data_IF_755327524733
#
_entry.id   IF_755327524733
#
_cell.length_a   1.000
_cell.length_b   1.000
_cell.length_c   1.000
_cell.angle_alpha   90.00
_cell.angle_beta   90.00
_cell.angle_gamma   90.00
#
_symmetry.space_group_name_H-M   'P 1'
#
loop_
_entity.id
_entity.type
_entity.pdbx_description
1 polymer ?
#
# COMPACT_ATOMS: atom_id res chain seq x y z
N UNK A 1 -71.56 17.91 75.01
CA UNK A 1 -70.71 18.31 76.36
C UNK A 1 -70.56 16.94 77.18
N UNK A 2 -69.68 17.36 77.81
CA UNK A 2 -69.45 16.25 79.02
C UNK A 2 -70.35 14.74 79.01
N UNK A 3 -69.48 13.98 79.95
CA UNK A 3 -69.92 13.50 80.94
C UNK A 3 -70.74 11.79 79.90
N UNK A 4 -70.47 10.42 80.60
CA UNK A 4 -70.18 10.10 82.13
C UNK A 4 -69.51 8.85 82.30
N UNK A 5 -68.95 8.04 83.21
CA UNK A 5 -68.54 6.91 83.05
C UNK A 5 -68.99 5.74 84.24
N UNK A 6 -68.53 4.80 83.92
CA UNK A 6 -69.01 3.76 85.28
C UNK A 6 -69.67 2.55 84.15
N UNK A 7 -69.48 1.21 84.39
CA UNK A 7 -68.98 0.58 85.34
C UNK A 7 -68.70 -0.92 84.89
N UNK A 8 -68.06 -2.05 84.82
CA UNK A 8 -67.86 -3.06 85.12
C UNK A 8 -68.72 -4.30 85.14
N UNK A 9 -68.84 -5.84 84.65
CA UNK A 9 -67.80 -6.66 85.24
C UNK A 9 -68.15 -7.84 84.03
N UNK A 10 -67.23 -9.11 84.00
CA UNK A 10 -67.15 -9.54 82.53
C UNK A 10 -67.75 -10.81 82.22
N UNK A 11 -67.93 -11.48 80.89
CA UNK A 11 -67.95 -12.75 80.89
C UNK A 11 -66.81 -13.37 79.66
N UNK A 12 -66.55 -13.87 79.85
CA UNK A 12 -64.90 -14.65 79.51
C UNK A 12 -65.70 -15.51 78.49
N UNK A 13 -65.22 -15.49 76.93
CA UNK A 13 -65.52 -17.05 76.08
C UNK A 13 -64.15 -16.71 75.36
N UNK A 14 -63.32 -17.55 75.63
CA UNK A 14 -61.92 -18.02 74.54
C UNK A 14 -62.67 -17.90 73.03
N UNK A 15 -61.80 -17.06 72.56
CA UNK A 15 -61.63 -17.49 70.79
C UNK A 15 -60.98 -18.22 70.55
N UNK A 16 -61.38 -19.11 69.66
CA UNK A 16 -60.89 -20.12 68.47
C UNK A 16 -60.18 -19.90 68.02
N UNK A 17 -58.82 -19.66 67.74
CA UNK A 17 -57.84 -19.58 66.92
C UNK A 17 -57.45 -21.19 65.94
N UNK A 18 -57.98 -20.65 65.01
CA UNK A 18 -57.97 -21.80 63.71
C UNK A 18 -56.69 -21.49 63.25
N UNK A 19 -55.56 -22.76 64.00
CA UNK A 19 -54.67 -22.70 63.39
C UNK A 19 -54.19 -24.29 62.03
N UNK A 20 -54.27 -23.64 61.22
CA UNK A 20 -54.10 -24.52 59.72
C UNK A 20 -52.82 -25.18 60.00
N UNK A 21 -52.90 -26.57 60.96
CA UNK A 21 -51.75 -26.76 60.84
C UNK A 21 -51.51 -27.89 59.60
N UNK A 22 -50.78 -27.56 58.97
CA UNK A 22 -49.99 -28.42 57.88
C UNK A 22 -49.73 -30.18 58.54
N UNK A 23 -50.38 -31.16 58.48
CA UNK A 23 -49.82 -32.09 59.00
C UNK A 23 -48.83 -32.61 58.23
N UNK A 24 -47.68 -32.88 59.28
CA UNK A 24 -46.24 -33.60 58.83
C UNK A 24 -46.38 -34.81 59.19
N UNK A 25 -47.01 -35.93 58.27
CA UNK A 25 -47.28 -36.79 59.00
C UNK A 25 -45.55 -37.55 58.59
N UNK A 26 -44.68 -37.59 60.30
CA UNK A 26 -43.01 -38.42 60.12
C UNK A 26 -43.71 -39.76 60.39
N UNK A 27 -43.33 -40.26 59.39
CA UNK A 27 -43.12 -41.91 59.08
C UNK A 27 -41.89 -42.16 60.09
N UNK A 28 -41.86 -43.15 61.09
CA UNK A 28 -40.84 -43.56 61.55
C UNK A 28 -40.10 -44.51 60.53
N UNK A 29 -40.06 -44.31 59.50
CA UNK A 29 -38.87 -45.03 58.71
C UNK A 29 -37.56 -44.43 58.69
N UNK A 30 -36.71 -45.34 59.01
CA UNK A 30 -35.23 -44.55 58.76
C UNK A 30 -34.67 -44.09 58.02
N UNK A 31 -34.15 -43.33 57.41
CA UNK A 31 -33.37 -42.74 55.67
C UNK A 31 -33.13 -43.92 54.96
N UNK A 32 -34.13 -44.20 54.32
CA UNK A 32 -34.35 -45.27 53.08
C UNK A 32 -32.32 -45.35 52.18
N UNK A 33 -31.78 -44.53 52.73
CA UNK A 33 -30.15 -44.58 51.89
C UNK A 33 -29.32 -45.00 53.13
N UNK A 34 -29.56 -45.03 53.99
CA UNK A 34 -29.00 -45.65 54.66
C UNK A 34 -28.49 -47.30 54.76
N UNK A 35 -29.87 -47.85 54.07
CA UNK A 35 -30.16 -49.11 53.84
C UNK A 35 -29.97 -49.54 52.88
N UNK A 36 -30.09 -48.82 51.69
CA UNK A 36 -29.88 -49.20 50.54
C UNK A 36 -29.10 -48.61 49.80
N UNK A 37 -27.61 -48.87 49.90
CA UNK A 37 -26.69 -48.05 49.10
C UNK A 37 -26.96 -48.05 47.23
N UNK A 38 -26.50 -47.19 46.86
CA UNK A 38 -26.59 -46.76 45.44
C UNK A 38 -25.14 -46.89 45.14
N UNK A 39 -24.79 -47.93 44.28
CA UNK A 39 -23.11 -48.04 43.68
C UNK A 39 -22.92 -47.48 42.25
N UNK A 40 -22.53 -46.50 41.67
CA UNK A 40 -21.77 -46.17 40.83
C UNK A 40 -20.87 -46.40 40.26
N UNK A 41 -20.76 -46.66 39.19
CA UNK A 41 -19.49 -47.52 38.08
C UNK A 41 -19.51 -46.53 37.23
N UNK A 42 -18.25 -46.13 37.06
CA UNK A 42 -18.28 -44.98 35.83
C UNK A 42 -17.05 -45.99 34.43
N UNK A 43 -17.12 -45.71 33.36
CA UNK A 43 -16.38 -45.68 32.31
C UNK A 43 -16.15 -44.26 31.41
N UNK A 44 -15.31 -44.09 31.22
CA UNK A 44 -14.03 -42.56 30.26
C UNK A 44 -14.01 -43.05 28.90
N UNK A 45 -13.94 -41.92 27.95
CA UNK A 45 -13.05 -42.05 26.86
C UNK A 45 -12.58 -40.28 26.64
N UNK A 46 -11.25 -40.46 26.75
CA UNK A 46 -10.79 -39.05 26.21
C UNK A 46 -10.72 -38.81 25.12
N UNK A 47 -10.47 -37.36 24.94
CA UNK A 47 -11.03 -36.56 23.85
C UNK A 47 -9.36 -36.80 23.14
N UNK A 48 -9.90 -36.72 21.64
CA UNK A 48 -8.61 -36.96 21.10
C UNK A 48 -8.74 -35.67 20.35
N UNK A 49 -7.28 -35.45 20.34
CA UNK A 49 -6.66 -33.68 19.00
C UNK A 49 -6.97 -32.57 19.45
N UNK A 50 -7.41 -32.49 20.52
CA UNK A 50 -7.75 -31.25 21.19
C UNK A 50 -9.46 -30.95 21.08
N UNK A 51 -9.78 -31.63 20.79
CA UNK A 51 -11.59 -32.03 20.24
C UNK A 51 -12.71 -32.36 21.43
N UNK A 52 -14.19 -31.38 21.49
CA UNK A 52 -14.49 -31.78 22.39
C UNK A 52 -15.25 -33.10 21.95
N UNK A 53 -14.76 -34.21 21.96
CA UNK A 53 -15.42 -35.60 21.80
C UNK A 53 -15.29 -36.69 23.48
N UNK A 54 -14.99 -36.38 23.92
CA UNK A 54 -14.51 -37.08 25.40
C UNK A 54 -15.94 -37.49 25.59
N UNK A 55 -15.64 -38.64 26.56
CA UNK A 55 -17.12 -39.34 26.88
C UNK A 55 -17.06 -39.87 28.24
N UNK A 56 -18.09 -39.90 29.14
CA UNK A 56 -18.94 -41.05 30.27
C UNK A 56 -19.94 -41.51 30.16
N UNK A 57 -19.13 -42.48 30.66
CA UNK A 57 -20.58 -43.59 30.47
C UNK A 57 -20.50 -44.31 32.07
N UNK A 58 -21.61 -44.33 32.75
CA UNK A 58 -22.32 -44.64 34.52
C UNK A 58 -23.29 -45.70 34.26
N UNK A 59 -23.00 -46.65 34.67
CA UNK A 59 -23.67 -47.43 35.12
C UNK A 59 -23.74 -47.53 36.69
N UNK A 60 -25.07 -47.82 37.41
CA UNK A 60 -26.00 -47.88 38.40
C UNK A 60 -26.63 -49.09 39.40
N UNK A 61 -25.79 -49.47 40.60
CA UNK A 61 -26.74 -50.38 41.14
C UNK A 61 -27.54 -49.98 42.03
N UNK A 62 -28.60 -50.67 43.17
CA UNK A 62 -28.28 -51.38 44.42
C UNK A 62 -30.26 -50.20 44.72
N UNK A 63 -30.80 -49.97 43.67
CA UNK A 63 -32.45 -49.08 43.29
C UNK A 63 -32.75 -49.55 41.92
N UNK A 64 -33.92 -48.86 42.02
CA UNK A 64 -34.59 -48.70 40.54
C UNK A 64 -34.71 -47.30 40.16
N UNK A 65 -34.75 -46.71 39.25
CA UNK A 65 -35.25 -45.87 38.47
C UNK A 65 -34.25 -44.39 38.44
N UNK A 66 -32.78 -45.14 37.89
CA UNK A 66 -31.46 -44.05 38.05
C UNK A 66 -31.64 -43.03 37.25
N UNK A 67 -31.50 -41.73 37.32
CA UNK A 67 -31.55 -40.86 37.00
C UNK A 67 -29.94 -40.17 36.97
N UNK A 68 -29.31 -39.48 35.94
CA UNK A 68 -27.84 -38.64 36.29
C UNK A 68 -28.07 -37.48 36.07
N UNK A 69 -26.96 -36.79 36.47
CA UNK A 69 -26.84 -35.23 36.02
C UNK A 69 -25.14 -35.11 35.72
N UNK A 70 -24.81 -34.07 34.91
CA UNK A 70 -23.63 -33.73 34.59
C UNK A 70 -23.21 -32.24 34.51
N UNK A 71 -22.37 -31.97 36.04
CA UNK A 71 -22.56 -30.29 36.08
C UNK A 71 -23.60 -29.48 37.10
N UNK A 72 -24.13 -30.46 37.91
CA UNK A 72 -25.24 -29.73 37.89
C UNK A 72 -26.80 -29.63 36.64
N UNK A 73 -26.45 -30.34 35.61
CA UNK A 73 -27.47 -30.09 34.92
C UNK A 73 -29.05 -30.78 35.25
N UNK A 74 -30.16 -30.88 34.08
CA UNK A 74 -31.28 -31.33 34.32
C UNK A 74 -30.79 -33.17 34.48
N UNK A 75 -31.85 -34.05 35.33
CA UNK A 75 -31.43 -34.84 35.45
C UNK A 75 -32.24 -35.84 34.37
N UNK A 76 -31.17 -36.81 33.85
CA UNK A 76 -31.61 -37.94 32.14
C UNK A 76 -31.31 -38.95 32.34
N UNK A 77 -32.32 -39.87 32.01
CA UNK A 77 -32.46 -41.22 32.52
C UNK A 77 -31.22 -42.42 32.24
N UNK A 78 -30.18 -41.73 31.25
CA UNK A 78 -29.03 -42.48 30.59
C UNK A 78 -27.73 -41.73 31.57
N UNK A 79 -26.81 -42.84 31.81
CA UNK A 79 -25.42 -42.64 32.10
C UNK A 79 -24.44 -42.13 31.04
N UNK A 80 -24.81 -41.61 30.13
CA UNK A 80 -24.02 -41.36 28.75
C UNK A 80 -23.95 -39.75 28.66
N UNK A 81 -22.83 -39.06 28.05
CA UNK A 81 -22.87 -38.14 28.57
C UNK A 81 -21.17 -37.93 27.28
N UNK A 82 -21.48 -37.25 26.23
CA UNK A 82 -20.82 -37.07 25.09
C UNK A 82 -20.16 -35.74 25.04
N UNK A 83 -19.50 -35.21 24.04
CA UNK A 83 -19.00 -34.03 23.50
C UNK A 83 -18.59 -33.71 24.82
N UNK A 84 -17.50 -33.91 25.61
CA UNK A 84 -16.81 -33.45 26.83
C UNK A 84 -15.67 -32.91 26.14
N UNK A 85 -15.28 -31.52 26.75
CA UNK A 85 -13.73 -31.10 26.14
C UNK A 85 -13.05 -32.21 27.21
N UNK A 86 -11.64 -31.77 26.42
CA UNK A 86 -10.54 -32.44 27.23
C UNK A 86 -9.80 -31.47 28.32
N UNK A 87 -9.07 -32.01 29.32
CA UNK A 87 -8.62 -31.25 30.38
C UNK A 87 -9.47 -30.78 31.59
N UNK A 88 -10.33 -31.05 31.42
CA UNK A 88 -11.50 -30.56 32.27
C UNK A 88 -12.50 -31.74 33.64
N UNK A 89 -12.77 -31.74 34.54
CA UNK A 89 -13.35 -32.21 35.70
C UNK A 89 -14.73 -32.33 35.72
N UNK A 90 -15.50 -33.62 35.53
CA UNK A 90 -16.49 -33.39 35.40
C UNK A 90 -17.69 -33.76 36.67
N UNK A 91 -18.48 -33.19 37.40
CA UNK A 91 -18.99 -34.27 38.39
C UNK A 91 -20.34 -34.52 38.24
N UNK A 92 -20.54 -35.79 38.09
CA UNK A 92 -21.47 -36.60 37.46
C UNK A 92 -21.80 -37.27 39.10
N UNK A 93 -23.24 -36.51 38.98
CA UNK A 93 -24.46 -37.29 40.16
C UNK A 93 -25.33 -38.22 39.55
N UNK A 94 -25.81 -39.52 40.33
CA UNK A 94 -26.88 -40.10 40.02
C UNK A 94 -27.75 -40.16 41.06
N UNK A 95 -29.11 -40.24 41.08
CA UNK A 95 -29.76 -40.50 42.04
C UNK A 95 -31.05 -41.66 41.40
N UNK A 96 -31.95 -42.30 42.78
CA UNK A 96 -32.70 -42.95 42.77
C UNK A 96 -34.17 -42.73 42.68
N UNK A 97 -35.30 -43.50 43.24
CA UNK A 97 -36.27 -43.29 43.31
C UNK A 97 -36.69 -42.99 44.81
N UNK A 98 -35.93 -43.32 45.31
CA UNK A 98 -35.97 -42.73 46.60
C UNK A 98 -35.26 -41.86 47.09
N UNK A 99 -34.22 -41.15 46.62
CA UNK A 99 -33.63 -39.85 47.10
C UNK A 99 -32.21 -40.04 46.63
N UNK A 100 -32.06 -41.73 46.94
CA UNK A 100 -30.28 -41.77 47.52
C UNK A 100 -29.65 -40.90 46.58
N UNK A 101 -28.55 -40.79 46.27
CA UNK A 101 -27.54 -40.28 45.50
C UNK A 101 -26.43 -40.51 45.94
N UNK A 102 -25.22 -40.87 44.82
CA UNK A 102 -23.69 -41.08 44.26
C UNK A 102 -23.33 -40.17 43.77
N UNK A 103 -21.88 -39.56 43.44
CA UNK A 103 -20.98 -38.66 43.01
C UNK A 103 -19.62 -39.12 42.90
N UNK A 104 -19.60 -39.36 41.99
CA UNK A 104 -18.38 -38.73 41.04
C UNK A 104 -17.36 -37.93 40.40
N UNK A 105 -15.96 -37.56 40.36
CA UNK A 105 -15.46 -36.26 39.87
C UNK A 105 -14.84 -37.53 38.74
N UNK A 106 -15.13 -36.77 37.62
CA UNK A 106 -14.15 -37.62 36.49
C UNK A 106 -13.65 -36.21 35.49
N UNK A 107 -12.52 -36.31 35.43
CA UNK A 107 -11.34 -35.55 34.12
C UNK A 107 -10.86 -36.49 33.09
N UNK A 108 -11.36 -35.82 32.01
CA UNK A 108 -11.22 -36.30 30.56
C UNK A 108 -9.84 -35.39 30.45
N UNK A 109 -8.63 -36.43 30.11
CA UNK A 109 -7.23 -36.26 29.40
C UNK A 109 -6.75 -35.57 30.58
N UNK A 110 -6.12 -36.65 31.92
CA UNK A 110 -5.82 -35.68 33.08
C UNK A 110 -4.50 -35.42 33.48
N UNK A 111 -3.96 -35.33 32.27
CA UNK A 111 -2.41 -34.48 31.83
C UNK A 111 -2.83 -33.64 30.89
N UNK A 112 -2.95 -32.09 31.06
CA UNK A 112 -2.92 -31.38 30.05
C UNK A 112 -1.50 -30.88 29.48
N UNK A 113 -0.65 -31.21 28.25
CA UNK A 113 0.74 -31.61 28.13
C UNK A 113 1.16 -29.70 28.11
N UNK A 114 0.07 -28.68 28.01
CA UNK A 114 0.41 -27.16 27.94
C UNK A 114 -0.13 -26.88 29.40
N UNK A 115 -0.29 -27.55 30.04
CA UNK A 115 -0.60 -26.88 31.53
C UNK A 115 1.01 -26.21 32.25
N UNK A 116 1.03 -24.62 32.32
CA UNK A 116 2.43 -24.43 32.79
C UNK A 116 3.69 -23.68 31.49
N UNK A 117 2.82 -24.58 30.25
CA UNK A 117 3.66 -23.80 29.20
C UNK A 117 3.37 -22.96 28.90
N UNK A 118 4.28 -21.92 28.86
CA UNK A 118 4.49 -20.43 27.76
C UNK A 118 5.17 -20.68 26.50
N UNK A 119 4.52 -20.35 25.72
CA UNK A 119 5.11 -20.31 24.46
C UNK A 119 5.03 -18.93 23.98
N UNK A 120 6.78 -18.38 23.52
CA UNK A 120 6.62 -16.85 23.35
C UNK A 120 6.93 -17.32 21.84
N UNK A 121 6.58 -15.97 21.42
CA UNK A 121 6.53 -15.76 19.80
C UNK A 121 7.52 -14.59 19.65
N UNK A 122 8.45 -14.62 18.80
CA UNK A 122 9.21 -13.85 18.50
C UNK A 122 8.83 -13.60 16.86
N UNK A 123 8.76 -12.26 16.49
CA UNK A 123 8.18 -12.40 14.97
C UNK A 123 9.22 -10.43 14.63
N UNK A 124 10.53 -11.18 13.60
CA UNK A 124 10.79 -9.78 12.92
C UNK A 124 10.07 -9.98 11.75
N UNK A 125 9.98 -8.86 11.25
CA UNK A 125 9.20 -8.10 9.84
C UNK A 125 10.67 -7.45 8.87
N UNK A 126 10.98 -7.28 7.90
CA UNK A 126 11.31 -6.83 6.53
C UNK A 126 10.29 -6.33 5.73
N UNK A 127 10.46 -4.65 5.86
CA UNK A 127 9.52 -4.01 4.98
C UNK A 127 9.26 -4.29 3.51
N UNK A 128 8.04 -4.15 2.98
CA UNK A 128 7.92 -4.37 1.75
C UNK A 128 7.63 -2.83 0.83
N UNK A 129 8.24 -2.85 -0.24
CA UNK A 129 8.14 -1.84 -1.31
C UNK A 129 6.63 -1.29 -1.52
N UNK A 130 6.67 0.07 -1.18
CA UNK A 130 5.36 0.80 -1.78
C UNK A 130 4.68 -0.02 -3.19
N UNK A 131 3.38 -0.70 -3.08
CA UNK A 131 2.54 -1.40 -3.90
C UNK A 131 2.87 -2.81 -4.32
N UNK A 132 4.34 -3.35 -3.18
CA UNK A 132 4.69 -4.89 -3.99
C UNK A 132 4.75 -5.96 -2.99
N UNK A 133 4.88 -7.28 -2.89
CA UNK A 133 4.32 -8.24 -2.22
C UNK A 133 5.89 -8.96 -1.94
N UNK A 134 6.84 -7.96 -1.53
CA UNK A 134 8.22 -8.67 -1.35
C UNK A 134 9.04 -8.44 0.01
N UNK A 135 8.13 -8.10 1.28
CA UNK A 135 8.49 -8.19 2.70
C UNK A 135 8.64 -9.35 2.89
N UNK A 136 8.80 -9.83 4.54
CA UNK A 136 8.88 -11.13 4.78
C UNK A 136 9.15 -10.83 6.25
N UNK A 137 8.48 -12.05 7.03
CA UNK A 137 8.56 -11.76 8.58
C UNK A 137 9.55 -13.37 8.72
N UNK A 138 10.01 -13.18 9.61
CA UNK A 138 11.52 -14.27 9.95
C UNK A 138 10.70 -14.75 11.83
N UNK A 139 10.32 -15.96 12.27
CA UNK A 139 9.49 -15.99 13.25
C UNK A 139 10.30 -17.25 14.38
N UNK A 140 10.67 -17.30 15.31
CA UNK A 140 11.11 -18.10 16.41
C UNK A 140 10.47 -18.39 17.63
N UNK A 141 10.43 -19.09 17.97
CA UNK A 141 10.08 -19.57 19.41
C UNK A 141 10.37 -19.92 20.64
N UNK A 142 9.71 -20.35 21.45
CA UNK A 142 10.20 -20.68 22.87
C UNK A 142 9.20 -21.68 23.85
N UNK A 143 9.63 -21.90 24.63
CA UNK A 143 8.53 -23.01 25.50
C UNK A 143 8.20 -23.80 24.82
N UNK A 144 9.21 -24.81 24.46
CA UNK A 144 8.70 -26.43 23.48
C UNK A 144 10.00 -26.90 22.84
N UNK A 145 9.49 -27.96 22.24
CA UNK A 145 10.58 -28.59 21.03
C UNK A 145 9.76 -28.67 19.96
N UNK A 146 10.01 -28.76 18.39
CA UNK A 146 9.58 -29.10 17.41
C UNK A 146 8.36 -28.15 16.71
N UNK A 147 8.74 -27.04 16.85
CA UNK A 147 7.69 -25.94 16.39
C UNK A 147 7.02 -26.11 14.73
N UNK A 148 6.08 -25.84 14.51
CA UNK A 148 5.84 -25.25 13.55
C UNK A 148 4.62 -23.73 13.79
N UNK A 149 4.64 -23.52 12.33
CA UNK A 149 4.62 -21.44 11.98
C UNK A 149 3.42 -21.76 11.57
N UNK A 150 2.81 -20.73 11.57
CA UNK A 150 1.68 -20.73 10.52
C UNK A 150 1.47 -18.46 10.90
N UNK A 151 1.40 -18.54 9.87
CA UNK A 151 0.80 -16.70 9.40
C UNK A 151 -1.16 -16.63 9.19
N UNK A 152 -1.71 -15.78 9.84
CA UNK A 152 -2.73 -15.70 9.79
C UNK A 152 -3.74 -16.87 10.49
N UNK A 153 -3.27 -18.47 10.91
CA UNK A 153 -4.06 -18.84 11.11
C UNK A 153 -4.43 -20.25 10.00
N UNK A 154 -3.94 -20.20 8.76
CA UNK A 154 -4.13 -20.21 7.23
C UNK A 154 -3.62 -22.05 7.33
N UNK A 155 -2.12 -22.44 7.01
CA UNK A 155 -0.94 -23.64 7.14
C UNK A 155 -0.27 -23.00 8.32
N UNK A 156 0.08 -24.32 8.54
CA UNK A 156 1.66 -24.56 9.45
C UNK A 156 2.50 -24.96 8.79
N UNK A 157 3.57 -24.82 8.66
CA UNK A 157 5.36 -24.51 7.97
C UNK A 157 6.29 -25.35 9.66
N UNK A 158 6.93 -25.53 8.80
CA UNK A 158 7.83 -25.95 10.16
C UNK A 158 8.94 -25.13 9.96
N UNK A 159 8.92 -23.98 8.74
CA UNK A 159 10.38 -22.83 8.55
C UNK A 159 9.37 -21.27 9.54
N UNK A 160 9.84 -21.07 10.06
CA UNK A 160 9.38 -19.60 10.71
C UNK A 160 9.62 -18.84 9.58
N UNK A 161 10.14 -18.59 8.54
CA UNK A 161 10.20 -17.57 7.42
C UNK A 161 9.04 -17.48 6.59
N UNK A 162 8.55 -16.44 6.83
CA UNK A 162 7.15 -16.14 5.65
C UNK A 162 7.69 -15.18 4.35
N UNK A 163 7.98 -15.20 3.26
CA UNK A 163 7.58 -14.07 2.19
C UNK A 163 6.92 -14.11 1.09
N UNK A 164 6.85 -13.19 0.41
CA UNK A 164 5.94 -12.25 -0.51
C UNK A 164 4.88 -11.99 0.11
N UNK A 165 5.60 -10.95 1.14
CA UNK A 165 4.29 -10.44 1.95
C UNK A 165 4.19 -8.41 1.24
N UNK A 166 3.43 -8.66 1.25
CA UNK A 166 2.60 -7.13 1.05
C UNK A 166 2.71 -6.20 2.74
N UNK A 167 3.09 -5.03 2.47
CA UNK A 167 2.85 -3.58 3.94
C UNK A 167 1.28 -4.45 4.61
N UNK A 168 1.26 -4.64 5.87
CA UNK A 168 0.31 -4.87 6.59
C UNK A 168 0.31 -5.92 7.83
N UNK A 169 -1.17 -5.79 8.53
CA UNK A 169 -0.65 -6.68 10.15
C UNK A 169 -0.52 -8.36 9.30
N UNK A 170 -0.03 -8.75 10.27
CA UNK A 170 -0.20 -10.44 10.35
C UNK A 170 0.25 -10.90 11.91
N UNK A 171 -0.81 -12.06 11.61
CA UNK A 171 -0.75 -12.91 13.20
C UNK A 171 0.20 -13.93 12.78
N UNK A 172 1.29 -14.47 13.92
CA UNK A 172 1.85 -15.35 13.87
C UNK A 172 1.87 -15.94 14.42
N UNK A 173 1.28 -17.79 14.20
CA UNK A 173 0.94 -18.55 15.71
C UNK A 173 2.40 -20.09 15.40
N UNK A 174 2.76 -19.82 16.48
CA UNK A 174 4.18 -21.01 16.74
C UNK A 174 3.11 -21.95 17.62
N UNK A 175 3.54 -23.49 17.31
CA UNK A 175 2.68 -24.60 17.69
C UNK A 175 3.93 -25.47 18.19
N UNK A 176 4.35 -25.67 19.12
CA UNK A 176 4.91 -27.00 19.53
C UNK A 176 4.67 -28.18 19.48
N UNK A 177 5.52 -29.19 20.22
CA UNK A 177 5.41 -30.68 19.42
C UNK A 177 4.19 -31.20 20.24
N UNK A 178 3.91 -30.71 21.61
CA UNK A 178 2.75 -30.88 22.63
C UNK A 178 1.75 -30.63 21.95
N UNK A 179 1.47 -29.68 21.39
CA UNK A 179 0.32 -29.06 20.49
C UNK A 179 -0.19 -27.51 21.29
N UNK A 180 0.93 -27.32 22.14
CA UNK A 180 0.30 -25.65 22.41
C UNK A 180 1.26 -24.51 21.84
N UNK A 181 0.45 -23.48 21.60
CA UNK A 181 0.58 -22.53 21.12
C UNK A 181 1.15 -21.00 21.68
N UNK A 182 1.84 -20.52 20.87
CA UNK A 182 2.00 -18.77 21.24
C UNK A 182 1.41 -17.83 19.98
N UNK A 183 1.09 -16.61 20.14
CA UNK A 183 0.66 -16.01 19.32
C UNK A 183 2.12 -14.56 19.31
N UNK A 184 1.70 -14.19 17.87
CA UNK A 184 3.16 -12.69 18.08
C UNK A 184 2.10 -12.07 16.80
N UNK A 185 1.38 -10.75 17.19
CA UNK A 185 2.05 -9.61 16.01
C UNK A 185 2.76 -8.89 15.84
N UNK A 186 2.82 -8.65 14.25
CA UNK A 186 3.43 -8.01 13.67
C UNK A 186 3.15 -7.33 12.46
N UNK A 187 3.63 -6.13 11.87
CA UNK A 187 3.86 -5.17 10.73
C UNK A 187 4.58 -5.50 9.95
N UNK A 188 4.70 -5.69 9.11
CA UNK A 188 5.39 -5.32 7.16
C UNK A 188 5.28 -3.84 7.11
N UNK A 189 6.13 -3.40 7.51
CA UNK A 189 6.44 -2.14 6.97
C UNK A 189 6.15 -1.75 5.72
N UNK A 190 5.83 -0.44 5.13
CA UNK A 190 6.07 0.02 3.57
C UNK A 190 7.29 1.11 3.80
N UNK A 191 8.14 0.92 2.77
CA UNK A 191 9.44 1.47 2.48
C UNK A 191 9.25 2.26 1.03
N UNK A 192 8.69 3.45 1.09
CA UNK A 192 8.85 4.10 -0.23
C UNK A 192 10.66 4.76 -0.75
N UNK A 193 11.61 4.42 -1.40
CA UNK A 193 12.57 4.11 -1.59
C UNK A 193 13.07 5.33 -1.78
N UNK A 194 11.70 6.61 -2.86
CA UNK A 194 12.05 8.16 -2.55
C UNK A 194 11.13 8.94 -2.01
N UNK A 195 10.88 8.74 -0.16
CA UNK A 195 10.62 9.25 0.70
C UNK A 195 11.71 10.30 0.79
N UNK A 196 11.56 11.52 1.33
CA UNK A 196 12.57 12.67 1.69
C UNK A 196 13.57 13.05 0.42
N UNK A 197 13.66 11.74 -0.72
CA UNK A 197 14.66 11.88 -1.77
C UNK A 197 13.99 13.41 -2.82
N UNK A 198 15.00 14.31 -2.68
CA UNK A 198 14.75 15.45 -4.26
C UNK A 198 15.93 15.49 -5.14
N UNK A 199 15.59 15.35 -6.28
CA UNK A 199 16.07 15.20 -7.20
C UNK A 199 15.61 16.36 -8.16
N UNK A 200 17.13 17.42 -7.82
CA UNK A 200 17.34 18.80 -8.47
C UNK A 200 17.82 18.29 -10.36
N UNK A 201 17.05 18.76 -11.05
CA UNK A 201 17.68 18.94 -12.64
C UNK A 201 18.18 20.10 -12.95
N UNK A 202 18.81 20.01 -13.67
CA UNK A 202 19.66 21.85 -14.37
C UNK A 202 19.43 21.21 -15.20
N UNK A 203 19.73 22.10 -16.92
CA UNK A 203 19.88 22.19 -18.14
C UNK A 203 20.35 23.90 -18.57
N UNK A 204 21.46 23.27 -19.46
CA UNK A 204 22.03 23.76 -20.58
C UNK A 204 21.59 23.59 -21.57
N UNK A 205 21.53 24.58 -22.83
CA UNK A 205 20.99 24.51 -24.23
C UNK A 205 21.97 25.01 -25.46
N UNK A 206 22.18 24.21 -26.25
CA UNK A 206 22.32 25.38 -27.82
C UNK A 206 21.07 25.47 -28.72
N UNK A 207 20.54 26.24 -28.90
CA UNK A 207 19.18 26.70 -29.70
C UNK A 207 19.57 26.21 -31.20
N UNK A 208 18.63 25.70 -31.83
CA UNK A 208 18.83 25.21 -33.40
C UNK A 208 18.93 26.51 -34.08
N UNK A 209 19.32 26.43 -35.73
CA UNK A 209 19.08 27.53 -36.24
C UNK A 209 17.50 27.37 -37.15
N UNK A 210 16.99 28.41 -37.56
CA UNK A 210 15.67 28.76 -37.71
C UNK A 210 15.13 27.59 -38.82
N UNK A 211 14.18 26.80 -38.87
CA UNK A 211 14.07 25.89 -39.86
C UNK A 211 15.01 24.11 -39.67
N UNK A 212 15.86 24.10 -38.75
CA UNK A 212 16.71 23.20 -38.27
C UNK A 212 16.98 22.58 -36.47
N UNK A 213 17.00 21.07 -36.94
CA UNK A 213 16.76 20.18 -36.05
C UNK A 213 18.16 19.62 -35.29
N UNK A 214 19.12 20.95 -35.26
CA UNK A 214 20.04 21.02 -34.65
C UNK A 214 20.72 21.20 -33.48
N UNK A 215 19.65 21.50 -32.80
CA UNK A 215 19.58 22.25 -31.04
C UNK A 215 20.60 20.94 -30.26
N UNK A 216 20.65 21.27 -29.22
CA UNK A 216 20.97 19.99 -28.06
C UNK A 216 20.10 20.70 -26.72
N UNK A 217 20.20 20.13 -25.93
CA UNK A 217 20.62 19.91 -24.37
C UNK A 217 20.94 19.27 -23.30
N UNK A 218 21.80 19.74 -22.73
CA UNK A 218 22.28 18.93 -21.78
C UNK A 218 21.88 19.40 -20.02
N UNK A 219 21.39 17.52 -19.90
CA UNK A 219 20.81 18.18 -18.58
C UNK A 219 22.01 17.67 -17.27
N UNK A 220 22.47 18.28 -16.13
CA UNK A 220 22.53 17.45 -14.70
C UNK A 220 21.71 17.71 -13.61
N UNK A 221 21.99 16.33 -12.99
CA UNK A 221 20.97 15.73 -12.05
C UNK A 221 21.99 15.83 -10.33
N UNK A 222 20.95 16.51 -9.49
CA UNK A 222 21.87 16.34 -8.21
C UNK A 222 20.29 16.09 -7.02
N UNK A 223 20.89 15.54 -5.64
CA UNK A 223 20.16 14.79 -4.77
C UNK A 223 20.40 13.33 -5.15
N UNK A 224 20.00 12.63 -4.00
CA UNK A 224 19.58 11.26 -3.56
C UNK A 224 21.01 10.02 -4.27
N UNK A 225 20.40 9.08 -4.39
CA UNK A 225 21.50 8.31 -4.46
C UNK A 225 22.50 8.40 -5.93
N UNK A 226 23.50 8.93 -6.49
CA UNK A 226 23.94 8.88 -8.05
C UNK A 226 23.84 7.66 -8.83
N UNK A 227 24.15 7.80 -10.06
CA UNK A 227 23.90 7.04 -11.00
C UNK A 227 22.32 7.16 -11.70
N UNK A 228 22.49 8.39 -12.42
CA UNK A 228 21.18 8.87 -12.95
C UNK A 228 21.05 8.56 -14.77
N UNK A 229 19.56 8.12 -14.54
CA UNK A 229 19.50 8.28 -16.01
C UNK A 229 18.57 9.05 -16.36
N UNK A 230 18.43 9.60 -17.81
CA UNK A 230 17.51 10.56 -18.40
C UNK A 230 16.46 10.52 -19.06
N UNK A 231 15.32 10.86 -19.43
CA UNK A 231 14.78 10.82 -20.50
C UNK A 231 14.27 12.62 -21.15
N UNK A 232 13.72 12.66 -22.05
CA UNK A 232 13.33 13.85 -22.84
C UNK A 232 11.74 13.56 -23.02
N UNK A 233 10.84 14.49 -23.27
CA UNK A 233 9.19 14.54 -23.29
C UNK A 233 8.80 13.06 -22.53
N UNK A 234 9.31 12.28 -21.93
CA UNK A 234 8.68 11.10 -21.11
C UNK A 234 8.84 9.87 -22.11
N UNK A 235 9.60 10.27 -23.38
CA UNK A 235 10.47 9.08 -23.92
C UNK A 235 11.77 8.22 -23.10
N UNK A 236 12.38 7.05 -23.81
CA UNK A 236 12.89 6.09 -23.04
C UNK A 236 13.83 6.71 -22.54
N UNK A 237 14.24 6.36 -21.08
CA UNK A 237 15.53 6.10 -20.33
C UNK A 237 16.93 6.40 -20.89
N UNK A 238 17.84 6.90 -21.20
CA UNK A 238 18.93 6.75 -21.23
C UNK A 238 20.26 7.07 -20.46
N UNK A 239 21.82 6.41 -20.20
CA UNK A 239 22.64 6.51 -19.42
C UNK A 239 23.17 8.54 -19.79
N UNK A 240 23.26 8.74 -21.47
CA UNK A 240 23.79 9.89 -21.89
C UNK A 240 23.03 11.03 -21.12
N UNK A 241 23.30 12.13 -20.64
CA UNK A 241 22.38 13.56 -20.42
C UNK A 241 22.35 14.23 -21.86
N UNK A 242 22.96 13.97 -22.63
CA UNK A 242 22.99 15.15 -24.01
C UNK A 242 21.52 14.30 -24.93
N UNK A 243 20.87 15.60 -25.18
CA UNK A 243 19.88 15.09 -26.01
C UNK A 243 20.21 15.95 -27.62
N UNK A 244 20.48 15.42 -28.50
CA UNK A 244 20.98 16.48 -30.07
C UNK A 244 20.26 16.15 -30.86
N UNK A 245 20.18 17.11 -31.88
CA UNK A 245 19.19 17.15 -33.12
C UNK A 245 17.66 17.50 -32.96
N UNK A 246 17.53 18.77 -32.12
CA UNK A 246 16.42 19.07 -31.50
C UNK A 246 16.22 20.31 -32.53
N UNK A 247 14.60 20.06 -32.59
CA UNK A 247 13.84 21.66 -33.57
C UNK A 247 13.72 22.53 -32.39
N UNK A 248 13.63 23.50 -32.57
CA UNK A 248 12.68 24.59 -31.66
C UNK A 248 11.36 24.36 -30.70
N UNK A 249 11.43 24.17 -29.68
CA UNK A 249 10.06 23.36 -28.90
C UNK A 249 10.51 23.51 -27.56
N UNK A 250 9.36 23.38 -26.72
CA UNK A 250 9.53 23.00 -25.39
C UNK A 250 9.42 21.64 -24.80
N UNK A 251 10.76 21.33 -24.08
CA UNK A 251 11.35 20.35 -23.29
C UNK A 251 11.14 19.68 -22.11
N UNK A 252 11.03 18.53 -21.54
CA UNK A 252 10.96 18.76 -20.44
C UNK A 252 12.47 17.30 -20.22
N UNK A 253 13.06 17.70 -19.18
CA UNK A 253 13.93 16.66 -19.11
C UNK A 253 13.74 16.16 -17.87
N UNK A 254 13.82 15.03 -17.95
CA UNK A 254 13.82 13.81 -16.29
C UNK A 254 14.49 12.90 -16.10
N UNK A 255 15.41 13.20 -15.39
CA UNK A 255 16.20 12.18 -14.11
C UNK A 255 15.79 11.63 -13.45
N UNK A 256 16.20 10.19 -13.25
CA UNK A 256 15.52 8.91 -12.68
C UNK A 256 16.84 8.53 -11.93
N UNK A 257 17.12 7.79 -10.80
CA UNK A 257 17.79 7.33 -9.64
C UNK A 257 17.53 5.77 -10.01
N UNK A 258 18.38 5.19 -9.84
CA UNK A 258 18.27 3.34 -9.69
C UNK A 258 17.45 2.64 -8.85
N UNK A 259 16.87 3.77 -7.57
CA UNK A 259 15.88 3.86 -6.75
C UNK A 259 14.49 3.87 -6.96
N UNK A 260 14.35 4.85 -8.39
CA UNK A 260 13.31 4.98 -9.42
C UNK A 260 12.83 6.39 -9.14
N UNK A 261 13.58 7.26 -8.03
CA UNK A 261 13.45 8.70 -7.89
C UNK A 261 13.26 9.96 -9.12
N UNK A 262 12.38 10.35 -9.10
CA UNK A 262 12.46 11.54 -10.18
C UNK A 262 12.76 12.28 -9.90
N UNK A 263 12.92 13.48 -10.73
CA UNK A 263 13.29 15.02 -11.40
C UNK A 263 12.94 15.43 -12.49
N UNK A 264 12.35 17.06 -12.50
CA UNK A 264 12.63 17.40 -14.07
C UNK A 264 12.35 18.94 -13.92
N UNK A 265 13.11 18.87 -15.35
CA UNK A 265 13.39 20.39 -15.51
C UNK A 265 12.62 20.99 -16.95
N UNK A 266 12.23 22.19 -17.33
CA UNK A 266 11.67 22.43 -18.50
C UNK A 266 12.17 23.47 -18.97
N UNK A 267 12.75 23.33 -20.66
CA UNK A 267 13.89 24.07 -21.23
C UNK A 267 13.27 24.05 -22.39
N UNK A 268 13.32 25.62 -23.08
CA UNK A 268 12.76 26.06 -24.00
C UNK A 268 13.91 26.57 -25.29
N UNK A 269 14.27 25.80 -26.53
CA UNK A 269 14.84 26.11 -27.07
C UNK A 269 14.27 27.18 -28.19
N UNK A 270 14.80 28.50 -28.67
CA UNK A 270 14.57 29.14 -29.60
C UNK A 270 15.16 28.84 -30.73
N UNK A 271 14.26 29.56 -31.97
CA UNK A 271 15.07 29.56 -33.20
C UNK A 271 16.63 30.94 -33.05
N UNK A 272 17.54 30.25 -33.39
CA UNK A 272 18.37 31.45 -33.83
C UNK A 272 18.41 32.36 -35.21
N UNK A 273 18.08 33.38 -35.40
CA UNK A 273 17.99 33.86 -36.82
C UNK A 273 19.47 34.56 -36.82
N UNK A 274 20.33 33.94 -37.71
CA UNK A 274 21.46 34.37 -37.60
C UNK A 274 21.44 35.70 -38.60
N UNK A 275 20.62 36.64 -38.58
CA UNK A 275 20.27 37.84 -39.38
C UNK A 275 19.76 38.73 -38.53
N UNK A 276 19.49 38.15 -36.81
CA UNK A 276 19.05 39.18 -35.68
C UNK A 276 19.85 39.96 -35.99
N UNK A 277 19.61 41.71 -35.56
CA UNK A 277 20.18 42.37 -35.68
C UNK A 277 21.19 43.20 -36.95
N UNK A 278 21.12 42.46 -38.05
CA UNK A 278 21.81 42.87 -39.15
C UNK A 278 20.68 43.77 -39.89
N UNK A 279 21.23 44.97 -39.96
CA UNK A 279 20.77 45.90 -40.83
C UNK A 279 21.39 46.11 -42.37
N UNK A 280 21.07 46.02 -43.23
CA UNK A 280 21.86 45.80 -44.46
C UNK A 280 21.20 47.09 -45.57
N UNK A 281 22.07 48.43 -45.81
CA UNK A 281 20.99 49.27 -46.78
C UNK A 281 21.85 49.10 -48.13
N UNK A 282 21.46 49.57 -48.98
CA UNK A 282 22.31 49.66 -50.53
C UNK A 282 21.63 51.22 -51.25
N UNK A 283 22.83 51.69 -51.70
CA UNK A 283 22.62 52.97 -52.05
C UNK A 283 23.26 53.22 -53.44
N UNK A 284 22.44 53.62 -54.55
CA UNK A 284 22.90 53.20 -56.08
C UNK A 284 23.58 55.18 -56.68
N UNK A 285 24.22 54.87 -56.95
CA UNK A 285 24.82 56.05 -58.33
C UNK A 285 24.99 55.17 -59.45
N UNK A 286 24.10 56.28 -60.82
CA UNK A 286 23.38 56.07 -61.72
C UNK A 286 24.21 56.97 -62.84
N UNK A 287 24.87 56.26 -63.82
CA UNK A 287 25.02 56.89 -64.98
C UNK A 287 24.12 56.91 -66.45
N UNK A 288 23.21 57.92 -66.73
CA UNK A 288 22.46 57.95 -67.60
C UNK A 288 22.86 57.54 -69.25
N UNK A 289 22.73 56.60 -69.60
CA UNK A 289 23.11 56.22 -71.17
C UNK A 289 23.11 57.78 -71.89
N UNK A 290 23.34 57.44 -73.15
CA UNK A 290 23.76 58.31 -74.14
C UNK A 290 22.14 57.72 -75.08
N UNK A 291 21.17 58.44 -75.63
CA UNK A 291 20.36 58.42 -76.68
C UNK A 291 20.49 57.28 -77.39
N UNK A 292 19.36 56.70 -77.25
CA UNK A 292 19.35 54.98 -78.09
C UNK A 292 21.25 54.54 -77.99
N UNK A 293 21.51 54.54 -76.70
CA UNK A 293 22.74 53.67 -76.44
C UNK A 293 22.24 52.49 -75.22
N UNK A 294 23.60 51.57 -75.00
CA UNK A 294 23.40 51.35 -73.93
C UNK A 294 24.70 51.02 -73.20
N UNK A 295 24.99 52.11 -72.74
CA UNK A 295 26.61 52.67 -72.29
C UNK A 295 26.19 52.79 -70.83
N UNK A 296 24.97 53.00 -70.47
CA UNK A 296 24.63 53.74 -68.96
C UNK A 296 25.23 52.50 -67.45
N UNK A 297 25.25 53.12 -66.69
CA UNK A 297 25.87 52.37 -64.89
C UNK A 297 25.21 52.03 -64.10
N UNK A 298 24.93 51.77 -63.34
CA UNK A 298 24.39 51.69 -62.58
C UNK A 298 25.46 50.59 -61.22
N UNK A 299 26.43 51.93 -60.03
CA UNK A 299 27.31 50.98 -59.10
C UNK A 299 26.30 50.93 -57.83
N UNK A 300 25.97 50.10 -57.23
CA UNK A 300 25.61 49.54 -55.78
C UNK A 300 26.69 49.99 -54.77
N UNK A 301 26.28 50.19 -54.00
CA UNK A 301 27.32 50.77 -52.25
C UNK A 301 26.52 49.81 -51.42
N UNK A 302 26.34 48.57 -50.75
CA UNK A 302 25.92 47.93 -49.74
C UNK A 302 27.02 48.23 -48.50
N UNK A 303 26.03 48.26 -47.37
CA UNK A 303 26.89 48.62 -46.18
C UNK A 303 25.95 48.13 -44.67
N UNK A 304 26.44 47.75 -44.05
CA UNK A 304 25.87 46.98 -42.65
C UNK A 304 26.44 45.19 -42.30
N UNK A 305 27.02 44.68 -43.71
CA UNK A 305 27.80 43.49 -43.40
C UNK A 305 29.19 43.39 -44.15
N UNK A 306 29.03 41.96 -44.66
CA UNK A 306 30.55 41.94 -45.17
C UNK A 306 30.13 40.67 -46.16
N UNK A 307 31.20 40.79 -47.21
CA UNK A 307 30.69 39.69 -48.61
C UNK A 307 29.35 39.82 -49.16
N UNK A 308 29.12 41.22 -49.15
CA UNK A 308 28.24 41.36 -50.46
C UNK A 308 28.24 40.80 -52.06
N UNK A 309 27.11 40.50 -52.15
CA UNK A 309 27.07 39.83 -53.97
C UNK A 309 25.61 40.34 -54.31
N UNK A 310 25.65 40.91 -55.67
CA UNK A 310 25.02 41.87 -55.93
C UNK A 310 24.32 41.24 -57.29
N UNK A 311 22.78 41.45 -57.09
CA UNK A 311 22.18 40.73 -58.32
C UNK A 311 21.03 41.93 -59.08
N UNK A 312 21.07 41.96 -60.45
CA UNK A 312 20.69 43.03 -61.25
C UNK A 312 18.94 42.15 -61.59
N UNK A 313 18.44 42.73 -61.45
CA UNK A 313 16.53 42.57 -62.40
C UNK A 313 16.53 41.11 -61.71
N UNK A 314 16.56 40.68 -60.18
CA UNK A 314 16.93 39.49 -59.93
C UNK A 314 17.74 38.19 -60.92
N UNK A 315 18.43 38.23 -61.71
CA UNK A 315 19.57 37.89 -62.38
C UNK A 315 20.58 37.15 -61.27
N UNK A 316 21.69 36.72 -61.85
CA UNK A 316 22.31 36.02 -60.64
C UNK A 316 23.42 36.74 -60.23
N UNK A 317 23.88 36.09 -59.24
CA UNK A 317 24.39 37.05 -57.71
C UNK A 317 26.20 37.05 -58.61
N UNK A 318 26.91 38.36 -57.99
CA UNK A 318 28.14 38.71 -58.84
C UNK A 318 28.87 39.28 -57.24
N UNK A 319 30.15 38.93 -57.55
CA UNK A 319 30.56 39.95 -56.30
C UNK A 319 31.21 41.52 -56.80
N UNK A 320 31.14 41.57 -58.70
CA UNK A 320 30.53 43.04 -58.70
C UNK A 320 30.15 43.67 -58.25
N UNK A 321 30.15 44.89 -57.64
CA UNK A 321 29.09 45.81 -57.53
C UNK A 321 28.99 46.81 -58.74
N UNK A 322 29.45 46.50 -60.06
CA UNK A 322 29.09 48.10 -61.14
C UNK A 322 28.27 47.00 -62.26
N UNK A 323 27.09 47.49 -62.27
CA UNK A 323 26.86 47.27 -63.87
C UNK A 323 26.53 48.04 -64.81
N UNK A 324 27.32 47.76 -65.86
CA UNK A 324 27.66 48.24 -67.11
C UNK A 324 26.79 47.59 -68.30
N UNK A 325 26.44 48.49 -69.28
CA UNK A 325 26.03 48.26 -70.63
C UNK A 325 24.61 48.08 -70.63
N UNK A 326 24.05 49.57 -70.00
CA UNK A 326 22.96 49.43 -69.51
C UNK A 326 22.26 50.37 -70.67
N UNK A 327 20.41 50.21 -70.82
CA UNK A 327 19.93 51.05 -71.78
C UNK A 327 18.65 52.09 -70.69
N UNK A 328 18.12 53.19 -71.41
CA UNK A 328 17.66 53.93 -70.43
C UNK A 328 15.78 53.06 -70.10
N UNK A 329 15.77 52.77 -68.67
CA UNK A 329 15.10 51.52 -68.16
C UNK A 329 14.79 51.24 -66.75
N UNK A 330 13.98 51.01 -65.68
CA UNK A 330 13.53 51.00 -64.71
C UNK A 330 14.85 49.49 -64.07
N UNK A 331 15.71 49.60 -62.77
CA UNK A 331 16.26 48.10 -62.48
C UNK A 331 16.63 48.07 -61.18
N UNK A 332 16.19 47.37 -61.06
CA UNK A 332 16.30 46.41 -59.17
C UNK A 332 17.63 45.65 -59.53
N UNK A 333 18.28 46.42 -58.22
CA UNK A 333 19.50 46.03 -57.62
C UNK A 333 19.31 45.29 -56.17
N UNK A 334 19.62 44.28 -56.07
CA UNK A 334 19.49 43.39 -54.42
C UNK A 334 21.18 43.18 -54.50
N UNK A 335 20.75 43.36 -52.89
CA UNK A 335 22.50 43.31 -52.18
C UNK A 335 22.05 42.22 -51.30
N UNK A 336 22.40 41.10 -51.46
CA UNK A 336 22.73 40.02 -50.29
C UNK A 336 24.38 39.89 -49.34
N UNK A 337 24.31 39.83 -48.37
CA UNK A 337 25.26 39.61 -47.51
C UNK A 337 26.02 37.76 -47.62
N UNK A 338 27.02 37.91 -46.84
CA UNK A 338 27.14 36.16 -46.56
C UNK A 338 26.52 35.44 -45.83
N UNK A 339 25.60 35.99 -44.92
CA UNK A 339 24.75 35.86 -43.57
C UNK A 339 23.19 35.79 -44.40
N UNK A 340 23.12 35.73 -45.61
CA UNK A 340 21.84 35.39 -46.53
C UNK A 340 20.72 37.08 -46.09
N UNK A 341 21.35 37.73 -45.56
CA UNK A 341 20.89 39.15 -45.33
C UNK A 341 20.36 39.66 -46.63
N UNK A 342 19.66 40.63 -47.09
CA UNK A 342 19.18 40.78 -48.31
C UNK A 342 18.39 42.18 -48.50
N UNK A 343 18.71 43.33 -49.43
CA UNK A 343 18.56 44.85 -49.66
C UNK A 343 17.80 44.92 -50.95
N UNK A 344 16.88 45.49 -51.56
CA UNK A 344 16.62 45.65 -53.04
C UNK A 344 16.80 47.34 -52.49
N UNK A 345 16.63 47.78 -53.86
CA UNK A 345 16.86 49.36 -54.03
C UNK A 345 16.65 49.44 -55.58
N UNK A 346 16.02 50.44 -56.27
CA UNK A 346 15.31 50.83 -57.59
C UNK A 346 16.08 51.85 -58.30
N UNK A 347 16.53 52.37 -59.37
CA UNK A 347 17.33 53.04 -59.90
C UNK A 347 16.55 53.24 -61.31
N UNK A 348 16.27 54.34 -61.79
CA UNK A 348 15.73 54.34 -63.23
C UNK A 348 16.64 55.57 -64.29
N UNK A 349 17.06 54.67 -65.24
CA UNK A 349 18.09 55.40 -66.23
C UNK A 349 17.25 56.27 -67.43
N UNK A 350 17.35 57.41 -67.40
CA UNK A 350 17.04 58.29 -68.92
C UNK A 350 18.20 58.54 -69.99
N UNK A 351 17.87 58.78 -70.99
CA UNK A 351 18.27 59.27 -71.96
C UNK A 351 17.85 60.55 -72.50
#
# INVERSE_FOLDING_TARGET
MKQKLMVQVPVVVFALLLALGSCRHEIPGGDPCLTNTITMTVNKTDATGGQNNGTISATTVGGTDFRYSLNGSAFQDTGYFASLQPFQTYNLVVKNSWGCTDTAQISINVNDPCAGVTVAVTATPTSALNGQSNGSITASATGGTGFTYSINGVNYQASGTFSNLAPGNYTITAKNANGCSGVALVTVGNTNPCAGVTIAVTTTQVNPGTGLSNGSITATATGGTGGYTYSLNSGAFQASNVFSGLATGNYTVTAKTAAGCTGSASVALGATNPCAGVTVTVTLAKTDPALNQSNGSITATASGATGFTYSLNGGAYYTSNVFSALAAGTYTVTAKAAQDAWVQARSHLQE
#
